data_IF_248139138877
#
_entry.id   IF_248139138877
#
_cell.length_a   1.000
_cell.length_b   1.000
_cell.length_c   1.000
_cell.angle_alpha   90.00
_cell.angle_beta   90.00
_cell.angle_gamma   90.00
#
_symmetry.space_group_name_H-M   'P 1'
#
loop_
_entity.id
_entity.type
_entity.pdbx_description
1 polymer ?
#
# COMPACT_ATOMS: atom_id res chain seq x y z
N UNK A 1 -31.54 1.01 40.41
CA UNK A 1 -30.42 2.34 40.13
C UNK A 1 -29.01 1.91 39.20
N UNK A 2 -28.53 2.23 38.35
CA UNK A 2 -27.69 1.80 38.24
C UNK A 2 -26.49 2.38 39.00
N UNK A 3 -25.55 2.26 39.79
CA UNK A 3 -24.65 2.86 40.42
C UNK A 3 -24.16 3.77 39.14
N UNK A 4 -23.83 5.40 39.30
CA UNK A 4 -22.94 5.77 38.27
C UNK A 4 -21.50 5.58 38.46
N UNK A 5 -20.79 4.58 38.08
CA UNK A 5 -19.26 4.45 38.40
C UNK A 5 -18.36 5.76 37.61
N UNK A 6 -17.74 6.56 38.37
CA UNK A 6 -17.15 7.86 38.26
C UNK A 6 -15.64 7.69 38.19
N UNK A 7 -14.90 7.83 36.70
CA UNK A 7 -13.63 7.09 36.83
C UNK A 7 -13.05 8.91 36.42
N UNK A 8 -11.89 8.87 37.54
CA UNK A 8 -10.97 10.31 37.55
C UNK A 8 -10.48 10.29 35.87
N UNK A 9 -9.94 11.71 35.11
CA UNK A 9 -9.32 11.53 33.81
C UNK A 9 -8.23 10.76 34.10
N UNK A 10 -7.22 11.19 35.53
CA UNK A 10 -6.09 9.82 35.17
C UNK A 10 -6.68 8.57 35.32
N UNK A 11 -7.66 7.65 35.89
CA UNK A 11 -8.01 6.59 35.43
C UNK A 11 -8.05 6.17 34.10
N UNK A 12 -8.99 7.13 33.15
CA UNK A 12 -8.94 7.17 31.74
C UNK A 12 -7.92 6.87 30.96
N UNK A 13 -7.14 7.72 31.28
CA UNK A 13 -5.33 8.17 30.69
C UNK A 13 -4.64 6.89 30.81
N UNK A 14 -4.93 5.76 32.03
CA UNK A 14 -4.01 4.96 32.40
C UNK A 14 -4.76 4.16 31.81
N UNK A 15 -6.27 3.86 31.40
CA UNK A 15 -7.00 2.92 30.96
C UNK A 15 -6.57 2.79 29.46
N UNK A 16 -6.20 4.15 28.64
CA UNK A 16 -5.83 3.96 27.27
C UNK A 16 -4.92 4.52 26.95
N UNK A 17 -3.46 4.06 27.97
CA UNK A 17 -2.46 4.30 28.15
C UNK A 17 -2.01 2.21 28.11
N UNK A 18 -2.74 1.58 28.11
CA UNK A 18 -2.65 0.16 28.25
C UNK A 18 -1.94 -0.30 26.53
N UNK A 19 -1.25 -1.15 26.43
CA UNK A 19 -0.54 -1.80 25.42
C UNK A 19 -1.94 -2.78 24.91
N UNK A 20 -2.07 -2.43 24.02
CA UNK A 20 -3.10 -3.54 22.92
C UNK A 20 -2.90 -4.75 23.09
N UNK A 21 -1.16 -5.21 22.53
CA UNK A 21 -0.36 -6.10 22.20
C UNK A 21 -0.53 -6.90 23.15
N UNK A 22 0.06 -6.38 24.43
CA UNK A 22 0.22 -7.19 25.71
C UNK A 22 -1.58 -7.86 26.41
N UNK A 23 -2.22 -6.68 26.38
CA UNK A 23 -3.45 -7.24 26.57
C UNK A 23 -4.58 -8.03 26.23
N UNK A 24 -4.64 -7.81 24.32
CA UNK A 24 -5.33 -9.08 23.50
C UNK A 24 -4.80 -10.22 23.59
N UNK A 25 -2.91 -10.41 23.70
CA UNK A 25 -2.46 -11.36 24.18
C UNK A 25 -3.43 -12.44 25.43
N UNK A 26 -3.13 -11.67 26.13
CA UNK A 26 -3.58 -11.65 27.88
C UNK A 26 -5.17 -12.96 27.61
N UNK A 27 -6.15 -11.61 26.92
CA UNK A 27 -7.52 -12.33 26.36
C UNK A 27 -7.07 -13.79 25.70
N UNK A 28 -6.08 -13.98 25.44
CA UNK A 28 -6.35 -15.40 24.55
C UNK A 28 -6.43 -14.92 22.39
N UNK A 29 -6.65 -13.58 22.47
CA UNK A 29 -6.64 -13.19 21.29
C UNK A 29 -5.55 -13.55 20.31
N UNK A 30 -5.68 -13.49 19.11
CA UNK A 30 -4.03 -14.43 18.44
C UNK A 30 -4.25 -12.77 17.20
N UNK A 31 -2.67 -13.11 17.33
CA UNK A 31 -2.16 -11.67 16.56
C UNK A 31 -1.54 -11.89 15.55
N UNK A 32 -1.40 -11.17 14.70
CA UNK A 32 -0.78 -11.72 12.72
C UNK A 32 0.51 -10.55 12.86
N UNK A 33 1.14 -10.60 12.33
CA UNK A 33 2.65 -9.39 12.03
C UNK A 33 1.77 -8.81 10.77
N UNK A 34 2.08 -7.68 11.16
CA UNK A 34 0.86 -6.68 9.83
C UNK A 34 2.25 -5.47 9.68
N UNK A 35 3.05 -5.75 8.97
CA UNK A 35 4.22 -4.35 8.95
C UNK A 35 4.62 -4.11 10.40
N UNK A 36 4.75 -3.06 10.80
CA UNK A 36 4.82 -2.64 12.76
C UNK A 36 3.99 -2.71 13.12
N UNK A 37 2.32 -3.06 12.55
CA UNK A 37 1.43 -3.33 13.27
C UNK A 37 1.26 -4.85 13.60
N UNK A 38 0.50 -5.31 14.96
CA UNK A 38 -0.40 -6.41 14.57
C UNK A 38 -1.72 -6.62 14.23
N UNK A 39 -2.18 -7.67 13.36
CA UNK A 39 -3.46 -7.26 12.74
C UNK A 39 -4.15 -8.83 13.70
N UNK A 40 -5.33 -8.61 14.15
CA UNK A 40 -6.01 -9.35 15.12
C UNK A 40 -6.51 -10.47 13.77
N UNK A 41 -6.59 -11.94 14.31
CA UNK A 41 -7.13 -13.00 13.49
C UNK A 41 -8.22 -13.33 13.34
N UNK A 42 -8.71 -12.74 14.81
CA UNK A 42 -10.29 -13.19 14.75
C UNK A 42 -11.07 -12.00 13.90
N UNK A 43 -10.25 -10.47 13.54
CA UNK A 43 -10.87 -9.40 12.46
C UNK A 43 -9.90 -9.30 11.81
N UNK A 44 -9.98 -9.55 10.58
CA UNK A 44 -8.55 -9.51 9.84
C UNK A 44 -8.82 -7.50 9.17
N UNK A 45 -9.47 -6.87 9.56
CA UNK A 45 -10.04 -5.61 9.37
C UNK A 45 -9.03 -4.61 10.43
N UNK A 46 -8.64 -5.45 11.64
CA UNK A 46 -8.21 -4.75 12.86
C UNK A 46 -6.58 -4.94 13.17
N UNK A 47 -5.82 -3.78 13.21
CA UNK A 47 -4.77 -3.83 13.02
C UNK A 47 -4.37 -2.78 14.54
N UNK A 48 -3.25 -3.15 15.41
CA UNK A 48 -2.94 -2.70 17.08
C UNK A 48 -1.61 -1.97 16.69
N UNK A 49 -1.44 -1.40 17.19
CA UNK A 49 0.01 -0.33 17.67
C UNK A 49 0.31 -0.05 18.86
N UNK A 50 0.56 -0.27 19.84
CA UNK A 50 1.19 0.05 21.30
C UNK A 50 -0.48 -0.05 21.46
N UNK A 51 -1.22 1.01 22.38
CA UNK A 51 -2.19 1.70 22.92
C UNK A 51 -3.12 1.88 21.60
N UNK A 52 -3.08 1.91 20.19
CA UNK A 52 -3.61 2.59 19.90
C UNK A 52 -4.23 1.05 18.79
N UNK A 53 -5.39 1.42 18.07
CA UNK A 53 -6.14 0.52 16.92
C UNK A 53 -6.78 1.08 15.69
N UNK A 54 -6.65 0.73 14.66
CA UNK A 54 -7.57 0.99 13.49
C UNK A 54 -7.77 -0.11 12.49
N UNK A 55 -9.47 0.13 12.08
CA UNK A 55 -10.11 -0.60 11.25
C UNK A 55 -9.95 0.19 10.06
N UNK A 56 -9.69 -0.91 8.70
CA UNK A 56 -9.24 -0.77 7.59
C UNK A 56 -10.60 -0.80 7.02
N UNK A 57 -11.44 -1.35 7.48
CA UNK A 57 -12.67 -1.73 7.07
C UNK A 57 -13.71 -0.54 7.38
N UNK A 58 -13.56 -0.02 8.16
CA UNK A 58 -14.48 1.21 9.02
C UNK A 58 -13.48 2.90 8.02
N UNK A 59 -12.26 2.62 8.45
CA UNK A 59 -11.72 3.72 8.52
C UNK A 59 -11.32 4.24 9.76
N UNK A 60 -11.64 4.05 11.18
CA UNK A 60 -12.13 4.25 12.23
C UNK A 60 -10.84 3.70 13.41
N UNK A 61 -10.27 4.52 14.25
CA UNK A 61 -9.62 4.26 15.36
C UNK A 61 -9.33 5.12 16.29
N UNK A 62 -8.92 4.78 17.31
CA UNK A 62 -9.07 4.82 18.11
C UNK A 62 -7.81 4.36 19.84
N UNK A 63 -8.14 4.66 20.81
CA UNK A 63 -6.99 4.23 22.07
C UNK A 63 -7.48 2.80 22.51
N UNK A 64 -7.09 2.03 24.20
CA UNK A 64 -7.55 0.89 24.00
C UNK A 64 -8.70 0.88 24.51
N UNK A 65 -9.48 1.49 25.42
CA UNK A 65 -11.08 1.93 25.98
C UNK A 65 -11.85 1.44 24.83
N UNK A 66 -11.59 2.56 23.81
CA UNK A 66 -12.81 2.08 22.34
C UNK A 66 -12.69 0.80 21.76
N UNK A 67 -11.28 0.26 21.32
CA UNK A 67 -11.10 -1.04 21.30
C UNK A 67 -11.81 -1.91 21.69
N UNK A 68 -11.91 -2.05 23.24
CA UNK A 68 -12.29 -3.20 24.16
C UNK A 68 -13.75 -2.85 24.31
N UNK A 69 -14.31 -1.77 24.08
CA UNK A 69 -15.81 -1.95 24.08
C UNK A 69 -16.00 -2.20 23.04
N UNK A 70 -15.67 -2.15 21.69
CA UNK A 70 -16.07 -2.39 20.35
C UNK A 70 -15.98 -4.05 20.21
N UNK A 71 -14.51 -4.86 20.68
CA UNK A 71 -14.68 -5.99 20.10
C UNK A 71 -14.74 -6.92 21.23
N UNK A 72 -15.52 -6.50 22.66
CA UNK A 72 -16.19 -7.54 24.14
C UNK A 72 -17.62 -6.80 23.95
N UNK A 73 -17.77 -6.18 23.56
CA UNK A 73 -19.21 -4.87 23.59
C UNK A 73 -19.53 -5.06 24.75
N UNK A 74 -18.58 -3.88 25.36
CA UNK A 74 -18.81 -3.85 26.78
C UNK A 74 -19.36 -1.91 26.84
N UNK A 75 -19.82 -2.00 27.86
CA UNK A 75 -19.80 -0.76 27.89
C UNK A 75 -18.51 0.30 28.58
N UNK A 76 -18.53 1.50 28.89
CA UNK A 76 -17.49 2.22 28.93
C UNK A 76 -16.77 1.91 30.19
N UNK A 77 -17.74 1.69 31.21
CA UNK A 77 -17.24 1.68 32.97
C UNK A 77 -17.10 0.08 32.44
N UNK A 78 -17.47 -0.42 31.79
CA UNK A 78 -16.81 -1.95 32.11
C UNK A 78 -15.69 -2.40 31.58
N UNK A 79 -15.06 -1.74 30.20
CA UNK A 79 -14.31 -1.39 29.39
C UNK A 79 -12.80 -0.62 30.25
N UNK A 80 -13.39 0.25 31.04
CA UNK A 80 -12.38 1.15 32.16
C UNK A 80 -11.86 0.14 32.83
N UNK A 81 -12.99 -0.68 33.84
CA UNK A 81 -12.67 -1.66 34.83
C UNK A 81 -11.60 -2.91 34.46
N UNK A 82 -12.00 -3.24 33.27
CA UNK A 82 -11.29 -4.37 32.46
C UNK A 82 -9.84 -3.70 32.14
N UNK A 83 -9.28 -2.94 31.53
CA UNK A 83 -7.95 -1.87 31.36
C UNK A 83 -7.00 -1.59 32.41
N UNK A 84 -8.26 -1.14 33.65
CA UNK A 84 -7.50 -0.91 34.99
C UNK A 84 -7.24 -2.42 35.67
N UNK A 85 -7.13 -3.78 35.76
CA UNK A 85 -6.65 -4.77 35.45
C UNK A 85 -8.31 -5.57 36.21
N UNK A 86 -9.53 -5.34 36.18
CA UNK A 86 -11.01 -5.50 36.60
C UNK A 86 -10.35 -6.11 38.13
N UNK A 87 -10.96 -7.16 38.58
CA UNK A 87 -11.46 -7.89 39.53
C UNK A 87 -10.42 -8.43 40.09
N UNK A 88 -9.44 -8.92 39.34
CA UNK A 88 -8.36 -9.60 39.55
C UNK A 88 -6.99 -8.79 39.89
N UNK A 89 -6.62 -7.77 39.58
CA UNK A 89 -5.67 -6.98 40.14
C UNK A 89 -4.53 -6.98 39.54
N UNK A 90 -4.69 -7.70 38.24
CA UNK A 90 -3.15 -8.32 36.94
C UNK A 90 -3.09 -6.55 36.66
N UNK A 91 -2.20 -5.85 36.79
CA UNK A 91 -1.54 -4.59 35.96
C UNK A 91 -1.44 -5.18 34.50
N UNK A 92 -1.98 -4.45 33.63
CA UNK A 92 -1.36 -4.55 31.97
C UNK A 92 -0.49 -3.61 31.84
N UNK A 93 0.75 -4.00 31.18
CA UNK A 93 1.94 -3.07 30.30
C UNK A 93 1.19 -1.68 29.70
N UNK A 94 1.86 -0.84 30.64
CA UNK A 94 1.69 0.42 29.94
C UNK A 94 2.37 0.53 28.30
N UNK A 95 1.79 1.05 27.89
CA UNK A 95 2.64 2.05 26.33
C UNK A 95 3.14 3.34 26.98
N UNK A 96 4.22 2.69 27.10
CA UNK A 96 4.73 4.65 27.95
C UNK A 96 5.25 5.30 26.41
N UNK A 97 4.25 6.56 26.56
CA UNK A 97 4.65 7.50 25.25
C UNK A 97 6.49 8.19 25.27
N UNK A 98 7.07 7.56 26.32
CA UNK A 98 8.89 7.66 26.15
C UNK A 98 9.39 6.40 25.66
N UNK A 99 8.60 5.74 24.99
CA UNK A 99 9.19 4.59 23.68
C UNK A 99 9.59 5.27 22.72
N UNK A 100 10.93 5.98 22.71
CA UNK A 100 11.68 6.19 21.46
C UNK A 100 11.03 6.22 20.13
N UNK A 101 10.26 7.18 19.56
CA UNK A 101 10.03 7.02 18.44
C UNK A 101 10.45 5.99 17.14
N UNK A 102 10.40 4.74 17.60
CA UNK A 102 10.89 4.13 17.28
C UNK A 102 11.86 4.31 15.69
N UNK A 103 12.83 4.57 15.97
CA UNK A 103 14.53 5.55 15.14
C UNK A 103 13.58 4.86 13.59
N UNK A 104 13.19 5.20 12.85
CA UNK A 104 12.70 4.81 11.32
C UNK A 104 14.41 4.34 10.89
N UNK A 105 14.07 2.68 10.79
CA UNK A 105 15.43 2.23 10.26
C UNK A 105 15.53 3.36 8.88
N UNK A 106 17.10 3.16 8.61
CA UNK A 106 17.17 4.36 7.54
C UNK A 106 17.27 3.00 6.01
N UNK A 107 16.63 4.07 5.23
CA UNK A 107 16.00 2.95 3.94
C UNK A 107 17.61 2.66 2.95
N UNK A 108 16.66 1.38 3.06
CA UNK A 108 18.33 0.72 1.86
C UNK A 108 17.53 -0.17 1.33
N UNK A 109 18.35 -0.34 -0.07
CA UNK A 109 17.46 -1.04 -0.94
C UNK A 109 18.07 -2.51 -0.49
N UNK A 110 17.28 -3.45 -1.09
CA UNK A 110 17.42 -4.96 -0.65
C UNK A 110 19.07 -5.01 -1.63
N UNK A 111 19.55 -6.10 -1.34
CA UNK A 111 21.14 -6.52 -2.34
C UNK A 111 20.64 -7.25 -3.99
N UNK A 112 20.54 -6.65 -4.64
CA UNK A 112 20.78 -6.90 -6.24
C UNK A 112 21.50 -8.20 -6.77
N UNK A 113 20.30 -9.22 -7.20
CA UNK A 113 20.99 -9.94 -7.83
C UNK A 113 21.59 -9.90 -8.83
N UNK A 114 22.78 -11.25 -9.28
CA UNK A 114 23.77 -10.86 -10.28
C UNK A 114 23.05 -10.44 -11.54
N UNK A 115 21.99 -11.19 -11.86
CA UNK A 115 20.87 -11.20 -13.42
C UNK A 115 19.61 -10.86 -12.94
N UNK A 116 19.23 -10.51 -13.74
CA UNK A 116 17.07 -10.40 -13.14
C UNK A 116 16.79 -11.48 -14.92
N UNK A 117 16.99 -13.01 -14.45
CA UNK A 117 16.38 -13.55 -15.18
C UNK A 117 15.09 -14.21 -14.58
N UNK A 118 14.92 -14.11 -13.58
CA UNK A 118 13.48 -14.49 -13.13
C UNK A 118 12.91 -13.65 -12.81
N UNK A 119 12.87 -12.60 -12.78
CA UNK A 119 11.93 -10.95 -12.84
C UNK A 119 11.67 -11.41 -14.68
N UNK A 120 12.47 -11.12 -15.44
CA UNK A 120 12.30 -11.38 -16.59
C UNK A 120 11.49 -12.09 -17.39
N UNK A 121 11.30 -13.37 -17.03
CA UNK A 121 10.60 -14.63 -17.13
C UNK A 121 9.05 -13.99 -16.59
N UNK A 122 9.26 -14.26 -14.95
CA UNK A 122 7.99 -13.70 -14.63
C UNK A 122 7.17 -12.38 -15.27
N UNK A 123 8.10 -11.43 -15.59
CA UNK A 123 7.02 -10.16 -16.36
C UNK A 123 6.96 -10.10 -17.09
N UNK A 124 7.64 -11.13 -18.62
CA UNK A 124 7.10 -11.20 -19.93
C UNK A 124 6.45 -12.71 -20.07
N UNK A 125 6.26 -13.58 -19.38
CA UNK A 125 6.02 -14.89 -19.76
C UNK A 125 4.53 -15.26 -19.02
N UNK A 126 4.80 -14.75 -17.43
CA UNK A 126 3.45 -14.99 -16.40
C UNK A 126 2.34 -13.60 -16.34
N UNK A 127 3.42 -12.65 -16.63
CA UNK A 127 2.38 -10.96 -16.65
C UNK A 127 2.31 -10.85 -18.27
N UNK A 128 2.82 -11.09 -19.14
CA UNK A 128 2.27 -10.75 -20.14
C UNK A 128 2.85 -9.20 -21.11
N UNK A 129 3.52 -8.67 -19.66
CA UNK A 129 4.31 -7.57 -20.21
C UNK A 129 5.86 -7.20 -21.47
N UNK A 130 5.59 -6.33 -22.22
CA UNK A 130 6.61 -5.97 -23.41
C UNK A 130 7.98 -6.32 -22.82
N UNK A 131 8.46 -6.52 -23.43
CA UNK A 131 10.40 -6.96 -23.00
C UNK A 131 10.87 -5.99 -23.05
N UNK A 132 10.59 -4.91 -24.42
CA UNK A 132 10.40 -3.59 -24.67
C UNK A 132 10.15 -2.95 -22.76
N UNK A 133 9.15 -2.54 -22.22
CA UNK A 133 9.02 -2.37 -21.29
C UNK A 133 10.24 -2.88 -20.00
N UNK A 134 9.76 -3.57 -19.44
CA UNK A 134 10.91 -4.48 -18.90
C UNK A 134 12.05 -3.97 -18.92
N UNK A 135 12.77 -3.69 -20.25
CA UNK A 135 14.21 -3.79 -20.31
C UNK A 135 14.36 -1.95 -19.99
N UNK A 136 13.39 -1.29 -20.33
CA UNK A 136 13.58 0.15 -20.30
C UNK A 136 13.62 0.45 -18.68
N UNK A 137 12.42 -0.20 -17.72
CA UNK A 137 12.63 0.00 -16.60
C UNK A 137 13.90 -0.41 -15.73
N UNK A 138 14.12 -1.49 -16.19
CA UNK A 138 15.75 -1.58 -15.95
C UNK A 138 16.60 -1.17 -16.07
N UNK A 139 17.17 -0.69 -17.24
CA UNK A 139 17.86 0.15 -17.68
C UNK A 139 17.67 1.58 -16.91
N UNK A 140 16.49 2.21 -16.59
CA UNK A 140 16.42 3.04 -15.30
C UNK A 140 16.98 2.78 -14.44
N UNK A 141 17.00 1.61 -14.06
CA UNK A 141 17.06 1.42 -12.90
C UNK A 141 16.06 1.30 -11.73
N UNK A 142 14.24 1.87 -12.02
CA UNK A 142 12.72 1.39 -11.42
C UNK A 142 13.37 -0.04 -11.29
N UNK A 143 13.75 -1.15 -12.09
CA UNK A 143 13.09 -2.73 -11.34
C UNK A 143 14.81 -3.09 -11.58
N UNK A 144 14.85 -3.91 -10.74
CA UNK A 144 15.77 -5.30 -10.49
C UNK A 144 14.91 -6.19 -9.90
N UNK A 145 16.19 -7.53 -9.73
CA UNK A 145 15.72 -8.87 -8.79
C UNK A 145 16.40 -9.05 -7.79
N UNK A 146 16.23 -8.81 -6.36
CA UNK A 146 16.71 -9.31 -4.90
C UNK A 146 17.40 -10.94 -5.06
N UNK A 147 18.40 -10.56 -4.52
CA UNK A 147 19.41 -11.89 -4.48
C UNK A 147 19.07 -12.66 -3.89
N UNK A 148 18.15 -12.40 -2.53
CA UNK A 148 18.05 -13.61 -1.42
C UNK A 148 16.40 -14.31 -2.36
N UNK A 149 15.28 -13.56 -2.46
CA UNK A 149 14.31 -14.23 -2.79
C UNK A 149 13.95 -14.28 -3.90
N UNK A 150 14.55 -13.60 -4.99
CA UNK A 150 14.23 -13.44 -6.71
C UNK A 150 13.42 -12.51 -6.79
N UNK A 151 12.60 -11.92 -5.84
CA UNK A 151 11.15 -10.97 -5.80
C UNK A 151 11.46 -10.18 -7.19
N UNK A 152 10.67 -9.37 -7.39
CA UNK A 152 10.73 -8.06 -8.64
C UNK A 152 10.69 -7.26 -7.53
N UNK A 153 11.56 -6.00 -7.49
CA UNK A 153 11.55 -5.01 -6.70
C UNK A 153 11.54 -3.87 -7.66
N UNK A 154 10.82 -2.80 -7.18
CA UNK A 154 10.17 -1.51 -7.87
C UNK A 154 10.33 -0.54 -7.25
N UNK A 155 11.38 0.33 -7.81
CA UNK A 155 12.19 1.33 -6.60
C UNK A 155 12.01 2.61 -7.47
N UNK A 156 11.96 3.75 -5.94
CA UNK A 156 11.17 5.12 -6.37
C UNK A 156 12.22 5.60 -6.27
N UNK A 157 12.91 7.29 -7.20
CA UNK A 157 14.00 7.77 -6.71
C UNK A 157 13.14 9.11 -6.32
N UNK A 158 14.11 9.82 -5.37
CA UNK A 158 13.83 11.66 -5.60
C UNK A 158 14.69 12.06 -6.72
N UNK A 159 14.11 13.57 -6.44
CA UNK A 159 14.88 14.59 -7.69
C UNK A 159 16.36 14.50 -7.76
N UNK A 160 17.27 14.15 -7.40
CA UNK A 160 18.42 13.73 -6.76
C UNK A 160 18.49 12.64 -7.45
N UNK A 161 18.09 11.38 -7.56
CA UNK A 161 18.57 10.08 -8.06
C UNK A 161 18.70 9.31 -6.75
N UNK A 162 18.40 9.74 -5.62
CA UNK A 162 18.81 8.76 -4.90
C UNK A 162 17.24 7.61 -4.52
N UNK A 163 17.58 6.48 -4.02
CA UNK A 163 16.70 5.77 -3.89
C UNK A 163 15.75 5.93 -2.02
N UNK A 164 14.34 6.09 -2.47
CA UNK A 164 13.54 6.51 -1.49
C UNK A 164 12.92 5.54 -1.14
N UNK A 165 12.05 4.44 -1.91
CA UNK A 165 11.48 3.73 -2.13
C UNK A 165 11.64 2.24 -2.68
N UNK A 166 10.97 1.28 -2.32
CA UNK A 166 11.20 -0.02 -2.60
C UNK A 166 9.82 -0.70 -2.50
N UNK A 167 9.18 -1.32 -3.60
CA UNK A 167 8.44 -2.21 -3.39
C UNK A 167 8.98 -3.78 -3.85
N UNK A 168 8.89 -4.49 -3.16
CA UNK A 168 8.68 -6.57 -3.45
C UNK A 168 7.65 -6.93 -3.91
N UNK A 169 7.74 -7.89 -5.04
CA UNK A 169 6.74 -8.69 -5.46
C UNK A 169 7.17 -9.83 -5.93
N UNK A 170 6.92 -11.14 -4.78
CA UNK A 170 7.88 -12.24 -5.24
C UNK A 170 7.19 -12.55 -6.65
N UNK A 171 8.09 -13.36 -7.32
CA UNK A 171 8.20 -14.34 -8.95
C UNK A 171 7.79 -15.59 -8.98
N UNK A 172 7.61 -16.05 -7.33
CA UNK A 172 7.04 -17.72 -7.73
C UNK A 172 5.71 -17.72 -7.84
N UNK A 173 5.47 -18.80 -8.76
CA UNK A 173 4.07 -18.69 -9.20
C UNK A 173 3.38 -19.20 -7.86
N UNK A 174 1.82 -18.60 -7.98
CA UNK A 174 0.51 -18.25 -7.02
C UNK A 174 1.04 -17.87 -5.61
N UNK A 175 2.43 -16.96 -5.80
CA UNK A 175 2.58 -16.34 -4.40
C UNK A 175 1.71 -14.60 -4.27
N UNK A 176 1.00 -14.64 -3.40
CA UNK A 176 0.72 -13.21 -3.60
C UNK A 176 1.27 -12.09 -2.74
N UNK A 177 2.79 -12.52 -2.35
CA UNK A 177 3.47 -12.14 -1.58
C UNK A 177 3.92 -10.59 -1.68
N UNK A 178 4.04 -9.33 -1.50
CA UNK A 178 4.14 -8.27 -1.86
C UNK A 178 4.45 -7.13 -0.75
N UNK A 179 5.59 -6.06 -0.71
CA UNK A 179 5.57 -5.09 0.75
C UNK A 179 6.66 -4.46 0.19
N UNK A 180 6.30 -3.19 0.61
CA UNK A 180 7.14 -1.88 0.52
C UNK A 180 8.44 -2.12 1.39
N UNK A 181 9.82 -2.20 1.09
CA UNK A 181 10.88 -2.37 2.35
C UNK A 181 11.20 -0.87 3.41
N UNK A 182 11.09 -1.39 4.89
CA UNK A 182 11.51 -0.89 5.65
C UNK A 182 12.19 0.22 5.17
N UNK A 183 11.36 1.82 5.96
CA UNK A 183 12.47 2.48 5.90
C UNK A 183 11.70 3.58 4.24
N UNK A 184 11.02 2.92 3.48
CA UNK A 184 10.43 3.58 2.62
C UNK A 184 9.81 4.35 2.63
N UNK A 185 10.27 5.73 2.13
CA UNK A 185 9.39 7.01 2.04
C UNK A 185 7.81 6.82 1.04
N UNK A 186 6.91 6.83 1.42
CA UNK A 186 5.82 6.72 0.31
C UNK A 186 5.55 7.97 -0.55
N UNK A 187 5.71 8.87 -0.35
CA UNK A 187 5.80 9.86 -1.37
C UNK A 187 6.75 9.38 -2.58
N UNK A 188 7.74 9.23 -2.49
CA UNK A 188 8.15 8.77 -3.44
C UNK A 188 8.03 6.88 -3.91
N UNK A 189 6.95 6.58 -4.00
CA UNK A 189 6.73 4.91 -4.43
C UNK A 189 6.87 4.95 -5.92
N UNK A 190 7.25 3.81 -6.22
CA UNK A 190 7.53 3.61 -7.67
C UNK A 190 6.74 4.35 -8.98
N UNK A 191 7.65 5.15 -9.54
CA UNK A 191 6.93 5.70 -10.09
C UNK A 191 8.12 5.88 -11.80
N UNK A 192 7.62 6.92 -12.82
CA UNK A 192 8.82 7.04 -14.11
C UNK A 192 8.33 8.61 -14.54
N UNK A 193 9.13 9.40 -14.33
CA UNK A 193 9.09 10.59 -15.18
C UNK A 193 9.45 10.94 -15.96
N UNK A 194 8.49 11.31 -17.19
CA UNK A 194 8.88 11.71 -18.54
C UNK A 194 10.05 12.51 -18.77
N UNK A 195 10.96 11.93 -19.96
CA UNK A 195 12.39 13.07 -20.06
C UNK A 195 12.36 13.80 -21.19
N UNK A 196 10.63 13.82 -21.84
CA UNK A 196 10.27 14.93 -22.24
C UNK A 196 10.27 16.28 -21.66
N UNK A 197 10.22 17.71 -22.20
CA UNK A 197 10.75 18.85 -21.05
C UNK A 197 9.77 19.24 -20.19
N UNK A 198 8.20 18.68 -21.39
CA UNK A 198 6.91 19.30 -21.34
C UNK A 198 6.04 17.97 -20.89
N UNK A 199 5.87 17.22 -19.97
CA UNK A 199 5.28 16.34 -19.77
C UNK A 199 3.72 16.32 -19.64
N UNK A 200 2.73 16.13 -19.67
CA UNK A 200 1.55 17.26 -19.58
C UNK A 200 0.36 16.09 -18.34
N UNK A 201 0.93 14.60 -19.09
CA UNK A 201 -0.15 13.60 -18.17
C UNK A 201 0.67 12.59 -17.24
N UNK A 202 -0.24 12.65 -16.00
CA UNK A 202 0.67 11.39 -15.28
C UNK A 202 -0.51 10.74 -14.61
N UNK A 203 -0.18 9.81 -15.30
CA UNK A 203 -1.17 8.07 -14.90
C UNK A 203 -0.64 7.17 -13.72
N UNK A 204 -1.78 7.36 -13.08
CA UNK A 204 -1.79 6.74 -11.75
C UNK A 204 -2.49 5.74 -11.45
N UNK A 205 -1.64 4.21 -10.49
CA UNK A 205 -2.07 3.16 -10.39
C UNK A 205 -1.68 2.40 -9.28
N UNK A 206 -2.42 1.48 -9.21
CA UNK A 206 -2.80 1.00 -7.62
C UNK A 206 -1.26 -0.11 -7.25
N UNK A 207 -0.79 -0.31 -8.16
CA UNK A 207 0.25 -1.20 -8.28
C UNK A 207 1.20 -1.52 -9.56
N UNK A 208 2.73 -1.77 -9.67
CA UNK A 208 3.57 -1.94 -10.52
C UNK A 208 3.34 -2.41 -11.66
N UNK A 209 2.48 -3.58 -11.62
CA UNK A 209 1.87 -4.49 -12.76
C UNK A 209 1.47 -3.89 -13.16
N UNK A 210 0.41 -3.55 -12.72
CA UNK A 210 -0.87 -2.47 -12.95
C UNK A 210 -0.42 -1.63 -14.55
N UNK A 211 0.35 -0.61 -13.75
CA UNK A 211 1.27 0.41 -14.78
C UNK A 211 2.03 -0.11 -15.67
N UNK A 212 2.99 -0.87 -15.57
CA UNK A 212 4.03 -2.00 -16.78
C UNK A 212 2.48 -2.42 -17.61
N UNK A 213 1.38 -2.96 -16.90
CA UNK A 213 0.74 -3.66 -18.30
C UNK A 213 -0.09 -2.54 -19.02
N UNK A 214 -0.37 -1.21 -18.65
CA UNK A 214 -1.12 -0.15 -19.35
C UNK A 214 -0.09 0.41 -20.38
N UNK A 215 1.15 0.46 -19.78
CA UNK A 215 1.96 0.55 -21.08
C UNK A 215 2.52 -0.03 -21.96
N UNK A 216 1.97 -1.84 -21.96
CA UNK A 216 2.21 -2.56 -23.04
C UNK A 216 1.04 -2.68 -23.39
N UNK A 217 -0.07 -2.46 -23.41
CA UNK A 217 -1.19 -1.77 -23.63
C UNK A 217 -1.14 -0.88 -24.76
N UNK A 218 -0.42 0.16 -24.15
CA UNK A 218 -0.91 1.28 -25.10
C UNK A 218 1.05 1.82 -25.11
N UNK A 219 1.35 1.61 -26.20
CA UNK A 219 2.83 1.48 -26.44
C UNK A 219 3.34 2.71 -27.44
N UNK A 220 2.31 3.39 -27.90
CA UNK A 220 2.86 4.62 -28.94
C UNK A 220 3.23 5.34 -27.73
N UNK A 221 4.29 6.17 -27.79
CA UNK A 221 5.31 7.63 -27.27
C UNK A 221 4.63 7.29 -25.99
N UNK A 222 4.69 6.23 -25.10
CA UNK A 222 4.27 6.10 -23.55
C UNK A 222 5.39 7.09 -22.73
N UNK A 223 6.20 7.05 -23.28
CA UNK A 223 7.73 7.84 -22.78
C UNK A 223 7.09 9.36 -22.66
N UNK A 224 6.18 10.43 -23.14
CA UNK A 224 6.27 11.43 -23.35
C UNK A 224 5.17 11.64 -22.27
N UNK A 225 4.55 10.64 -21.13
CA UNK A 225 4.08 10.77 -20.01
C UNK A 225 4.58 9.99 -18.98
N UNK A 226 4.48 10.79 -17.60
CA UNK A 226 4.46 10.02 -16.47
C UNK A 226 3.88 9.14 -16.01
N UNK A 227 3.92 8.55 -15.07
CA UNK A 227 3.87 7.39 -14.05
C UNK A 227 3.77 7.00 -12.92
N UNK A 228 2.98 6.54 -12.22
CA UNK A 228 3.03 6.29 -10.36
C UNK A 228 2.17 5.31 -10.08
N UNK A 229 2.91 4.45 -9.51
CA UNK A 229 1.91 3.18 -8.65
C UNK A 229 2.46 3.44 -6.90
N UNK A 230 0.85 3.73 -6.57
CA UNK A 230 0.63 3.78 -5.40
C UNK A 230 1.20 2.61 -4.13
N UNK A 231 1.53 1.85 -4.56
CA UNK A 231 2.24 0.21 -3.96
C UNK A 231 0.97 0.21 -2.31
N UNK A 232 0.02 0.90 -2.94
CA UNK A 232 -1.41 1.00 -1.58
C UNK A 232 -2.24 1.82 -2.19
N UNK A 233 -3.04 2.43 -1.33
CA UNK A 233 -4.48 3.38 -1.15
C UNK A 233 -3.94 5.05 -1.14
N UNK A 234 -2.62 5.29 -0.90
CA UNK A 234 -2.17 6.23 -0.34
C UNK A 234 -2.08 7.88 -1.75
N UNK A 235 -2.48 8.70 -1.78
CA UNK A 235 -2.57 9.85 -2.57
C UNK A 235 -1.24 10.57 -2.65
N UNK A 236 -0.16 10.63 -1.47
CA UNK A 236 1.13 11.04 -0.97
C UNK A 236 1.91 11.06 -2.70
N UNK A 237 1.96 10.08 -3.13
CA UNK A 237 2.79 9.85 -4.59
C UNK A 237 2.56 11.03 -5.73
N UNK A 238 1.18 11.10 -5.24
CA UNK A 238 0.43 11.83 -6.57
C UNK A 238 0.52 13.17 -7.01
N UNK A 239 0.10 13.93 -4.88
CA UNK A 239 0.54 15.08 -4.71
C UNK A 239 2.15 15.73 -4.60
N UNK A 240 3.40 14.54 -4.06
CA UNK A 240 4.36 14.86 -4.69
C UNK A 240 4.94 15.21 -5.98
N UNK A 241 4.68 14.02 -6.95
CA UNK A 241 4.85 14.47 -8.24
C UNK A 241 4.62 15.84 -8.85
N UNK A 242 3.25 16.38 -8.32
CA UNK A 242 2.61 17.49 -8.85
C UNK A 242 2.93 18.70 -8.31
N UNK A 243 3.85 18.56 -6.70
CA UNK A 243 4.41 19.95 -6.23
C UNK A 243 6.25 19.59 -7.03
N UNK A 244 6.36 18.45 -7.76
CA UNK A 244 7.94 18.36 -8.03
C UNK A 244 7.71 19.32 -9.60
N UNK A 245 7.07 18.04 -10.44
CA UNK A 245 6.66 18.81 -11.77
C UNK A 245 5.62 19.33 -11.93
N UNK A 246 5.16 20.90 -12.11
CA UNK A 246 3.94 21.61 -11.95
C UNK A 246 3.52 21.50 -13.61
N UNK A 247 4.32 21.26 -14.32
CA UNK A 247 3.84 20.88 -15.85
C UNK A 247 2.88 19.75 -16.03
N UNK A 248 2.86 19.26 -15.20
CA UNK A 248 2.30 17.93 -15.33
C UNK A 248 0.51 18.70 -14.53
N UNK A 249 -0.42 18.96 -16.08
CA UNK A 249 -1.47 19.69 -16.02
C UNK A 249 -2.81 18.68 -15.95
N UNK A 250 -2.67 17.10 -16.46
CA UNK A 250 -4.16 16.25 -16.38
C UNK A 250 -3.46 14.81 -15.29
N UNK A 251 -4.33 14.47 -14.95
CA UNK A 251 -3.75 13.50 -13.65
C UNK A 251 -5.07 12.20 -14.25
N UNK A 252 -4.69 11.05 -14.77
CA UNK A 252 -5.72 10.06 -15.32
C UNK A 252 -5.38 9.03 -14.17
N UNK A 253 -6.35 8.45 -13.55
CA UNK A 253 -6.55 7.71 -12.55
C UNK A 253 -6.89 6.08 -13.08
N UNK A 254 -6.45 5.31 -13.19
CA UNK A 254 -5.95 3.96 -13.55
C UNK A 254 -6.29 3.14 -12.51
N UNK A 255 -7.07 3.22 -11.31
CA UNK A 255 -6.76 1.99 -10.52
C UNK A 255 -7.58 0.77 -10.58
N UNK A 256 -7.66 0.10 -9.98
CA UNK A 256 -8.15 -0.93 -9.99
C UNK A 256 -9.92 -0.81 -10.06
N UNK A 257 -10.18 -2.02 -11.07
CA UNK A 257 -11.25 -2.03 -11.51
C UNK A 257 -12.49 -2.81 -10.12
N UNK A 258 -12.17 -2.55 -9.03
CA UNK A 258 -12.92 -2.94 -8.10
C UNK A 258 -13.55 -1.64 -6.47
N UNK A 259 -14.03 -2.38 -5.97
CA UNK A 259 -15.09 -1.13 -4.87
C UNK A 259 -13.92 -0.86 -3.89
N UNK A 260 -12.49 -1.48 -4.09
CA UNK A 260 -11.85 -0.72 -3.00
C UNK A 260 -11.31 0.40 -4.23
N UNK A 261 -10.73 -0.14 -5.03
CA UNK A 261 -9.95 0.91 -6.51
C UNK A 261 -10.92 2.15 -6.58
N UNK A 262 -12.23 2.14 -6.59
CA UNK A 262 -13.36 2.73 -6.87
C UNK A 262 -13.17 4.25 -5.75
N UNK A 263 -13.36 3.59 -4.47
CA UNK A 263 -13.02 4.40 -3.38
C UNK A 263 -11.42 5.11 -3.39
N UNK A 264 -11.20 4.87 -3.52
CA UNK A 264 -9.30 4.96 -3.45
C UNK A 264 -8.90 6.37 -4.57
N UNK A 265 -9.71 5.97 -5.55
CA UNK A 265 -9.78 6.72 -6.89
C UNK A 265 -10.62 8.37 -6.85
N UNK A 266 -11.88 7.89 -5.89
CA UNK A 266 -12.70 9.15 -5.82
C UNK A 266 -12.07 9.92 -4.70
N UNK A 267 -11.55 9.30 -3.70
CA UNK A 267 -10.90 9.78 -3.02
C UNK A 267 -9.28 10.94 -3.13
N UNK A 268 -8.51 10.27 -4.10
CA UNK A 268 -7.73 11.46 -4.98
C UNK A 268 -8.11 12.13 -6.00
N UNK A 269 -9.46 12.12 -6.31
CA UNK A 269 -9.78 12.71 -7.22
C UNK A 269 -10.47 14.24 -6.48
N UNK A 270 -10.86 13.73 -5.42
CA UNK A 270 -11.45 14.41 -3.99
C UNK A 270 -10.15 15.55 -3.54
N UNK A 271 -9.16 15.10 -3.11
CA UNK A 271 -8.12 15.38 -2.89
C UNK A 271 -7.38 16.75 -3.57
N UNK A 272 -7.33 16.10 -4.92
CA UNK A 272 -6.83 17.05 -6.11
C UNK A 272 -7.59 18.28 -6.47
N UNK A 273 -9.20 17.64 -6.57
CA UNK A 273 -10.33 19.16 -6.52
C UNK A 273 -9.64 19.79 -6.10
N UNK A 274 -9.78 19.82 -3.99
CA UNK A 274 -9.55 20.49 -2.75
C UNK A 274 -8.37 21.32 -2.89
N UNK A 275 -7.42 21.07 -3.83
CA UNK A 275 -6.36 21.47 -4.56
C UNK A 275 -6.21 22.69 -5.33
N UNK A 276 -7.42 22.58 -6.20
CA UNK A 276 -7.75 23.22 -7.08
C UNK A 276 -7.21 23.09 -8.54
N UNK A 277 -6.43 21.60 -8.47
CA UNK A 277 -6.30 20.93 -9.71
C UNK A 277 -7.78 20.24 -10.36
N UNK A 278 -7.36 20.86 -11.80
CA UNK A 278 -9.14 20.50 -12.34
C UNK A 278 -9.24 19.31 -12.93
N UNK A 279 -8.29 19.22 -13.78
CA UNK A 279 -8.39 18.31 -14.97
C UNK A 279 -8.16 16.76 -14.72
N UNK A 280 -8.57 15.87 -14.03
CA UNK A 280 -8.34 14.58 -13.55
C UNK A 280 -9.67 13.62 -14.11
N UNK A 281 -9.22 12.61 -14.61
CA UNK A 281 -9.89 11.92 -15.41
C UNK A 281 -9.91 10.46 -14.82
N UNK A 282 -10.63 9.38 -15.18
CA UNK A 282 -10.85 8.48 -14.69
C UNK A 282 -10.48 7.33 -16.52
N UNK A 283 -9.51 6.46 -16.22
CA UNK A 283 -9.60 5.23 -17.14
C UNK A 283 -9.14 3.90 -16.34
N UNK A 284 -10.09 2.98 -16.71
CA UNK A 284 -11.02 1.96 -16.05
C UNK A 284 -10.74 0.72 -16.97
N UNK A 285 -9.82 -0.70 -16.50
CA UNK A 285 -9.66 -1.51 -16.94
C UNK A 285 -11.09 -1.91 -17.07
N UNK A 286 -11.03 -3.18 -18.09
CA UNK A 286 -12.57 -3.90 -18.77
C UNK A 286 -12.35 -5.12 -17.97
N UNK A 287 -11.51 -5.50 -17.63
CA UNK A 287 -11.57 -6.81 -16.09
C UNK A 287 -10.99 -5.93 -14.92
N UNK A 288 -10.89 -6.61 -13.91
CA UNK A 288 -10.20 -5.95 -12.22
C UNK A 288 -9.21 -5.19 -12.60
N UNK A 289 -7.92 -5.94 -13.20
CA UNK A 289 -6.86 -4.86 -13.11
C UNK A 289 -5.93 -4.77 -15.03
N UNK A 290 -5.56 -3.98 -15.02
CA UNK A 290 -4.69 -3.77 -16.64
C UNK A 290 -3.90 -5.06 -16.79
N UNK A 291 -3.42 -5.76 -15.73
CA UNK A 291 -2.52 -6.77 -16.09
C UNK A 291 -3.38 -8.21 -16.62
N UNK A 292 -4.85 -8.07 -16.25
CA UNK A 292 -5.75 -8.88 -16.50
C UNK A 292 -6.36 -8.88 -17.88
N UNK A 293 -6.14 -7.44 -18.11
CA UNK A 293 -6.71 -6.58 -19.79
C UNK A 293 -6.08 -7.55 -20.66
N UNK A 294 -4.46 -7.05 -20.45
CA UNK A 294 -3.35 -7.37 -20.96
C UNK A 294 -3.11 -8.62 -21.45
N UNK A 295 -3.60 -10.17 -20.46
CA UNK A 295 -3.14 -11.32 -20.72
C UNK A 295 -4.78 -11.95 -21.23
N UNK A 296 -5.43 -11.17 -21.05
CA UNK A 296 -6.56 -11.48 -22.19
C UNK A 296 -6.60 -11.51 -23.26
N UNK A 297 -6.04 -10.08 -24.27
CA UNK A 297 -5.45 -9.39 -25.15
C UNK A 297 -3.97 -10.91 -25.63
N UNK A 298 -3.26 -10.79 -25.00
CA UNK A 298 -2.37 -11.89 -25.53
C UNK A 298 -3.37 -13.24 -25.36
N UNK A 299 -3.95 -13.75 -24.81
CA UNK A 299 -4.56 -15.15 -24.49
C UNK A 299 -5.68 -15.44 -26.21
N UNK A 300 -6.24 -14.20 -26.49
CA UNK A 300 -6.64 -14.09 -27.59
C UNK A 300 -6.22 -13.91 -29.23
N UNK A 301 -4.77 -13.28 -29.16
CA UNK A 301 -3.87 -13.35 -30.09
C UNK A 301 -3.34 -14.77 -30.18
N UNK A 302 -3.05 -15.67 -29.17
CA UNK A 302 -2.51 -16.88 -28.93
C UNK A 302 -3.43 -18.23 -29.93
N UNK A 303 -4.89 -17.77 -29.44
CA UNK A 303 -6.29 -18.56 -30.01
C UNK A 303 -6.28 -18.35 -31.91
N UNK A 304 -5.85 -17.10 -32.12
CA UNK A 304 -6.53 -16.35 -33.45
C UNK A 304 -5.74 -17.77 -34.61
N UNK A 305 -4.46 -17.86 -34.26
CA UNK A 305 -3.56 -18.62 -35.52
C UNK A 305 -4.21 -19.94 -35.59
N UNK A 306 -5.19 -20.37 -35.37
CA UNK A 306 -5.93 -21.79 -35.52
C UNK A 306 -6.93 -21.65 -36.15
N UNK A 307 -7.46 -20.36 -36.79
CA UNK A 307 -9.08 -19.90 -37.33
C UNK A 307 -8.49 -19.85 -38.86
N UNK A 308 -7.35 -19.97 -39.24
CA UNK A 308 -7.08 -18.91 -40.85
C UNK A 308 -6.23 -20.28 -41.43
N UNK A 309 -6.87 -21.42 -41.35
CA UNK A 309 -6.51 -22.45 -42.63
C UNK A 309 -7.64 -23.67 -43.12
N UNK A 310 -8.57 -23.25 -43.76
CA UNK A 310 -9.59 -23.65 -44.31
C UNK A 310 -9.73 -23.24 -45.65
#
# INVERSE_FOLDING_TARGET
>A
MSDYIHFTDEQKERANSVDLVDFLQRQGEKLLPSGRDKRLASDHSITVRGNRWYDHASEEGSYAIDLVKRLYNLSFPEAVSLLLGGEQGVEYRQHSKFSEPEQRKPFALPPAHTDMRRVFAYLIKQRCISREVVSEFAREKLLFEDAEYHNAVFVGFDEKCVARHAHKKSTATGSAFRINVEGSHPAYSFHYVSKNPSPNNLFVFEAPIDLLSYISLHPQNWKNASYVALNGVSEQPVLKLLELYPQLQRVTLCLDNDKAGHKAASRIHETLRQQRFEDVVYDVSARKDWNEDLKALYSQEQAAPSMVMT
#
